data_IF_590972684957
#
_entry.id   IF_590972684957
#
_cell.length_a   1.000
_cell.length_b   1.000
_cell.length_c   1.000
_cell.angle_alpha   90.00
_cell.angle_beta   90.00
_cell.angle_gamma   90.00
#
_symmetry.space_group_name_H-M   'P 1'
#
loop_
_entity.id
_entity.type
_entity.pdbx_description
1 polymer ?
#
# COMPACT_ATOMS: atom_id res chain seq x y z
N UNK A 1 -40.75 -43.30 11.56
CA UNK A 1 -39.68 -42.96 12.83
C UNK A 1 -38.34 -42.93 11.82
N UNK A 2 -38.12 -43.25 10.23
CA UNK A 2 -36.92 -43.14 9.36
C UNK A 2 -36.59 -41.88 9.03
N UNK A 3 -37.76 -41.09 8.54
CA UNK A 3 -37.83 -40.06 7.78
C UNK A 3 -37.00 -38.67 8.73
N UNK A 4 -37.42 -39.09 10.10
CA UNK A 4 -37.28 -37.89 10.65
C UNK A 4 -36.19 -37.99 11.50
N UNK A 5 -35.27 -39.18 11.60
CA UNK A 5 -33.74 -38.97 11.87
C UNK A 5 -33.12 -38.45 10.65
N UNK A 6 -33.68 -38.85 9.38
CA UNK A 6 -32.64 -38.93 8.18
C UNK A 6 -32.39 -37.12 8.21
N UNK A 7 -33.80 -36.06 8.10
CA UNK A 7 -33.94 -35.07 8.59
C UNK A 7 -33.20 -34.05 9.35
N UNK A 8 -32.99 -34.63 10.67
CA UNK A 8 -32.15 -34.26 11.69
C UNK A 8 -30.79 -34.23 11.59
N UNK A 9 -30.46 -35.27 11.07
CA UNK A 9 -29.14 -35.53 10.26
C UNK A 9 -28.66 -34.12 9.32
N UNK A 10 -28.99 -34.15 8.31
CA UNK A 10 -29.10 -32.45 7.73
C UNK A 10 -29.22 -31.47 8.29
N UNK A 11 -29.86 -31.07 9.17
CA UNK A 11 -29.71 -29.73 9.53
C UNK A 11 -28.16 -29.86 10.74
N UNK A 12 -28.33 -30.52 11.30
CA UNK A 12 -26.49 -30.69 12.13
C UNK A 12 -25.43 -30.61 11.20
N UNK A 13 -25.58 -30.76 9.98
CA UNK A 13 -24.52 -30.91 8.75
C UNK A 13 -24.71 -29.43 8.37
N UNK A 14 -25.57 -28.48 8.22
CA UNK A 14 -25.64 -27.26 7.89
C UNK A 14 -25.18 -26.34 8.42
N UNK A 15 -25.64 -26.39 9.97
CA UNK A 15 -24.87 -26.14 11.71
C UNK A 15 -23.16 -26.04 11.49
N UNK A 16 -22.69 -26.77 10.99
CA UNK A 16 -21.52 -27.64 10.92
C UNK A 16 -20.96 -26.60 9.38
N UNK A 17 -21.46 -26.93 8.56
CA UNK A 17 -20.88 -25.87 7.08
C UNK A 17 -20.74 -24.31 7.67
N UNK A 18 -21.41 -23.93 8.32
CA UNK A 18 -21.61 -22.06 8.71
C UNK A 18 -20.54 -21.86 9.89
N UNK A 19 -20.06 -22.88 10.63
CA UNK A 19 -19.60 -22.64 11.54
C UNK A 19 -17.86 -22.51 10.98
N UNK A 20 -17.42 -22.90 9.62
CA UNK A 20 -16.07 -22.36 9.60
C UNK A 20 -16.08 -20.72 8.63
N UNK A 21 -17.13 -19.92 9.83
CA UNK A 21 -16.72 -18.55 10.26
C UNK A 21 -15.17 -18.44 10.41
N UNK A 22 -14.88 -18.14 9.14
CA UNK A 22 -13.38 -16.97 8.82
C UNK A 22 -12.88 -16.72 10.45
N UNK A 23 -12.12 -17.52 10.88
CA UNK A 23 -11.13 -17.06 11.59
C UNK A 23 -10.74 -15.74 10.94
N UNK A 24 -11.69 -14.77 11.37
CA UNK A 24 -10.75 -13.48 11.96
C UNK A 24 -9.92 -12.97 12.66
N UNK A 25 -8.53 -13.29 12.40
CA UNK A 25 -7.35 -13.35 13.16
C UNK A 25 -7.71 -11.28 12.60
N UNK A 26 -7.91 -10.88 13.25
CA UNK A 26 -8.26 -9.15 13.33
C UNK A 26 -6.61 -8.59 13.34
N UNK A 27 -6.26 -8.69 11.78
CA UNK A 27 -4.83 -8.11 11.75
C UNK A 27 -5.06 -6.81 12.40
N UNK A 28 -3.77 -6.60 13.24
CA UNK A 28 -3.81 -5.73 14.24
C UNK A 28 -3.83 -4.21 12.90
N UNK A 29 -4.84 -2.95 13.25
CA UNK A 29 -4.33 -2.20 12.44
C UNK A 29 -3.51 -1.21 13.78
N UNK A 30 -2.54 -0.03 12.52
CA UNK A 30 -2.33 0.64 13.42
C UNK A 30 -2.29 2.03 12.57
N UNK A 31 -2.01 3.19 13.25
CA UNK A 31 -1.91 4.81 12.52
C UNK A 31 -0.87 4.85 12.16
N UNK A 32 -0.30 4.88 10.58
CA UNK A 32 1.14 5.34 10.31
C UNK A 32 1.49 6.27 10.56
N UNK A 33 2.57 6.43 10.85
CA UNK A 33 3.46 7.57 11.01
C UNK A 33 4.57 7.70 10.30
N UNK A 34 4.64 8.74 9.39
CA UNK A 34 5.93 8.43 8.18
C UNK A 34 7.35 9.19 9.19
N UNK A 35 8.54 8.74 9.80
CA UNK A 35 9.29 9.19 10.61
C UNK A 35 9.95 10.33 9.76
N UNK A 36 10.59 11.45 10.59
CA UNK A 36 10.99 12.64 10.25
C UNK A 36 10.71 13.39 9.40
N UNK A 37 9.46 13.55 9.03
CA UNK A 37 8.74 14.18 8.17
C UNK A 37 9.49 16.11 8.01
N UNK A 38 10.22 16.22 8.54
CA UNK A 38 11.04 17.53 8.09
C UNK A 38 12.24 17.55 7.38
N UNK A 39 12.87 16.70 7.87
CA UNK A 39 13.94 15.90 6.43
C UNK A 39 13.73 15.38 5.42
N UNK A 40 12.65 15.78 4.75
CA UNK A 40 12.24 15.56 3.34
C UNK A 40 12.56 16.21 2.90
N UNK A 41 13.43 16.28 1.79
CA UNK A 41 13.88 17.39 0.78
C UNK A 41 13.47 17.13 -0.08
N UNK A 42 13.05 16.35 -1.04
CA UNK A 42 12.76 15.54 -2.31
C UNK A 42 11.65 14.36 -2.57
N UNK A 43 10.60 15.00 -3.47
CA UNK A 43 9.28 13.67 -3.51
C UNK A 43 9.62 13.25 -5.11
N UNK A 44 10.19 12.21 -5.37
CA UNK A 44 10.21 11.56 -6.94
C UNK A 44 8.52 11.02 -6.91
N UNK A 45 8.03 11.53 -8.48
CA UNK A 45 7.14 11.02 -8.46
C UNK A 45 7.30 10.26 -10.01
N UNK A 46 6.95 8.64 -10.03
CA UNK A 46 7.00 7.54 -11.00
C UNK A 46 5.88 7.11 -10.98
N UNK A 47 5.27 7.04 -12.51
CA UNK A 47 4.26 6.54 -13.18
C UNK A 47 4.80 5.34 -14.37
N UNK A 48 3.85 4.83 -15.38
CA UNK A 48 4.45 3.45 -15.97
C UNK A 48 3.32 4.10 -17.71
N UNK A 49 4.23 4.17 -18.84
CA UNK A 49 3.22 4.27 -19.74
C UNK A 49 2.24 2.81 -19.90
N UNK A 50 1.75 2.41 -21.28
CA UNK A 50 0.87 1.58 -21.54
C UNK A 50 1.98 0.21 -21.97
N UNK A 51 2.99 0.38 -22.01
CA UNK A 51 4.04 -0.76 -21.90
C UNK A 51 4.46 -1.34 -20.55
N UNK A 52 4.09 -0.37 -19.35
CA UNK A 52 4.79 -0.36 -18.47
C UNK A 52 5.84 -0.22 -17.89
N UNK A 53 6.47 0.55 -18.49
CA UNK A 53 7.74 1.57 -18.46
C UNK A 53 8.10 3.11 -17.88
N UNK A 54 8.82 3.09 -16.80
CA UNK A 54 9.02 4.09 -16.59
C UNK A 54 10.17 4.92 -17.47
N UNK A 55 9.94 6.49 -17.68
CA UNK A 55 10.96 6.92 -18.11
C UNK A 55 10.78 9.06 -17.74
N UNK A 56 11.75 9.44 -18.03
CA UNK A 56 11.53 11.12 -18.11
C UNK A 56 10.40 11.88 -18.06
N UNK A 57 9.79 11.11 -19.29
CA UNK A 57 8.26 11.76 -19.22
C UNK A 57 7.00 11.05 -18.46
N UNK A 58 6.99 9.85 -17.53
CA UNK A 58 6.45 9.81 -16.44
C UNK A 58 7.14 9.72 -15.12
N UNK A 59 8.07 10.67 -15.07
CA UNK A 59 8.49 11.07 -13.95
C UNK A 59 8.33 12.20 -13.69
N UNK A 60 8.26 12.67 -12.34
CA UNK A 60 8.78 14.45 -12.07
C UNK A 60 9.78 14.16 -10.42
N UNK A 61 10.57 15.02 -10.49
CA UNK A 61 11.22 15.21 -9.10
C UNK A 61 10.59 16.71 -8.42
N UNK A 62 10.34 16.77 -7.62
CA UNK A 62 9.24 17.78 -6.61
C UNK A 62 10.52 17.92 -5.59
N UNK A 63 10.90 19.45 -5.39
CA UNK A 63 11.72 19.71 -4.29
C UNK A 63 11.17 21.01 -3.79
N UNK A 64 10.11 21.48 -3.95
CA UNK A 64 9.39 22.42 -3.07
C UNK A 64 8.93 22.06 -2.14
N UNK A 65 9.26 22.56 -1.19
CA UNK A 65 8.90 22.25 0.83
C UNK A 65 7.80 21.91 1.29
N UNK A 66 7.07 23.02 0.68
CA UNK A 66 5.40 23.31 0.81
C UNK A 66 4.21 22.02 0.20
N UNK A 67 4.81 21.69 -1.43
CA UNK A 67 4.21 20.72 -1.69
C UNK A 67 4.69 19.30 -0.88
N UNK A 68 6.04 18.83 -1.00
CA UNK A 68 6.27 17.74 0.00
C UNK A 68 5.06 17.83 1.09
N UNK A 69 4.66 18.73 1.88
CA UNK A 69 4.69 18.97 3.20
C UNK A 69 3.15 18.87 2.98
N UNK A 70 2.32 19.40 1.90
CA UNK A 70 1.14 19.24 1.45
C UNK A 70 1.15 17.56 1.10
N UNK A 71 1.97 16.64 0.54
CA UNK A 71 2.00 15.20 0.45
C UNK A 71 2.36 14.43 1.68
N UNK A 72 3.12 15.03 2.43
CA UNK A 72 3.36 13.71 3.65
C UNK A 72 2.04 14.30 4.52
N UNK A 73 1.46 15.21 4.58
CA UNK A 73 -0.07 15.49 5.36
C UNK A 73 -1.26 15.06 5.00
N UNK A 74 -0.97 14.26 3.58
CA UNK A 74 -2.44 13.59 3.01
C UNK A 74 -2.06 12.23 3.50
N UNK A 75 -0.87 11.45 3.06
CA UNK A 75 -1.06 10.47 3.12
C UNK A 75 -0.48 9.95 4.72
N UNK A 76 -0.07 10.71 5.58
CA UNK A 76 0.64 10.12 7.11
C UNK A 76 -0.48 10.30 7.32
N UNK A 77 -0.81 9.18 8.78
CA UNK A 77 -1.73 9.13 9.83
C UNK A 77 -3.04 8.48 9.30
N UNK A 78 -2.82 7.69 8.29
CA UNK A 78 -3.58 6.89 7.51
C UNK A 78 -3.83 5.30 8.45
N UNK A 79 -5.12 4.96 9.05
CA UNK A 79 -5.40 3.81 8.94
C UNK A 79 -4.53 2.69 8.11
N UNK A 80 -3.94 1.71 9.05
CA UNK A 80 -2.79 1.12 7.69
C UNK A 80 -3.12 -0.55 8.43
N UNK A 81 -2.51 -1.74 7.81
CA UNK A 81 -2.51 -2.69 8.47
C UNK A 81 -0.81 -3.58 7.87
N UNK A 82 -0.18 -4.55 8.55
CA UNK A 82 0.42 -5.57 8.05
C UNK A 82 0.04 -6.63 7.14
N UNK A 83 0.14 -6.46 6.09
CA UNK A 83 -0.37 -7.54 5.23
C UNK A 83 0.44 -8.93 5.19
N UNK A 84 -0.13 -9.71 4.72
CA UNK A 84 0.58 -11.26 5.11
C UNK A 84 1.31 -11.28 3.51
N UNK A 85 2.13 -12.09 3.96
CA UNK A 85 3.18 -12.00 2.54
C UNK A 85 2.44 -12.16 1.17
N UNK A 86 1.39 -13.56 0.86
CA UNK A 86 1.00 -13.73 -0.41
C UNK A 86 0.46 -12.50 -1.11
N UNK A 87 -0.08 -11.36 -0.14
CA UNK A 87 -0.91 -10.18 -0.60
C UNK A 87 0.42 -9.28 -1.03
N UNK A 88 1.38 -9.08 -0.44
CA UNK A 88 2.67 -8.08 -0.72
C UNK A 88 2.85 -8.78 -1.99
N UNK A 89 3.49 -10.25 -2.69
CA UNK A 89 3.19 -10.93 -3.35
C UNK A 89 2.56 -10.03 -4.90
N UNK A 90 1.53 -10.37 -4.22
CA UNK A 90 0.16 -10.09 -5.57
C UNK A 90 0.52 -8.90 -5.40
N UNK A 91 0.57 -7.70 -5.04
CA UNK A 91 0.64 -6.29 -4.45
C UNK A 91 2.00 -5.98 -6.03
N UNK A 92 3.16 -6.49 -5.49
CA UNK A 92 4.21 -6.39 -5.96
C UNK A 92 4.40 -6.21 -7.57
N UNK A 93 3.63 -8.34 -8.38
CA UNK A 93 3.19 -7.58 -9.60
C UNK A 93 2.94 -6.50 -10.39
N UNK A 94 1.66 -5.74 -9.20
CA UNK A 94 1.18 -4.72 -10.26
C UNK A 94 1.95 -3.35 -10.27
N UNK A 95 3.16 -3.43 -9.71
CA UNK A 95 3.71 -2.29 -9.39
C UNK A 95 3.93 -1.60 -10.91
N UNK A 96 3.87 -2.29 -12.15
CA UNK A 96 4.69 -1.65 -13.32
C UNK A 96 3.60 -1.63 -14.55
N UNK A 97 2.16 -1.65 -13.79
CA UNK A 97 0.55 -1.27 -14.27
C UNK A 97 0.18 -0.26 -14.19
N UNK A 98 -0.10 0.47 -15.80
CA UNK A 98 -0.71 1.77 -15.65
C UNK A 98 -1.71 2.00 -15.20
N UNK A 99 -1.39 3.42 -14.15
CA UNK A 99 -2.63 3.87 -13.66
C UNK A 99 -2.06 3.60 -11.79
N UNK A 100 -0.76 3.07 -11.65
CA UNK A 100 -0.10 2.72 -10.42
C UNK A 100 1.04 3.97 -10.36
N UNK A 101 1.72 4.39 -8.93
CA UNK A 101 2.40 5.24 -9.12
C UNK A 101 3.35 5.11 -7.93
N UNK A 102 4.03 5.29 -7.90
CA UNK A 102 5.57 5.20 -6.73
C UNK A 102 6.11 6.65 -6.81
N UNK A 103 5.60 6.69 -5.41
CA UNK A 103 6.15 8.31 -4.54
C UNK A 103 7.11 7.64 -3.74
N UNK A 104 8.28 8.52 -3.81
CA UNK A 104 9.69 8.40 -3.38
C UNK A 104 9.74 9.70 -2.26
N UNK A 105 9.85 9.58 -1.14
CA UNK A 105 10.28 10.86 -0.33
C UNK A 105 11.65 10.50 0.50
N UNK A 106 12.03 11.60 0.18
CA UNK A 106 14.10 11.73 0.28
C UNK A 106 14.51 12.88 1.09
N UNK A 107 15.44 12.57 1.52
CA UNK A 107 16.24 13.59 2.10
C UNK A 107 17.63 14.27 1.03
N UNK A 108 17.58 13.56 0.11
CA UNK A 108 18.58 14.30 -1.00
C UNK A 108 17.71 13.44 -2.05
N UNK A 109 17.96 14.55 -3.29
CA UNK A 109 17.46 14.15 -5.10
C UNK A 109 18.30 12.86 -5.67
N UNK A 110 19.42 12.18 -4.79
CA UNK A 110 20.00 11.39 -5.51
C UNK A 110 19.50 9.96 -4.94
N UNK A 111 18.37 10.04 -3.98
CA UNK A 111 17.90 8.88 -3.35
C UNK A 111 18.55 7.53 -2.75
N UNK A 112 19.85 7.82 -2.37
CA UNK A 112 21.08 7.36 -1.79
C UNK A 112 21.05 7.09 0.04
N UNK A 113 19.75 7.60 0.35
CA UNK A 113 20.26 7.69 2.10
C UNK A 113 18.67 6.94 2.89
N UNK A 114 17.88 8.14 3.04
CA UNK A 114 16.62 8.00 3.62
C UNK A 114 15.23 8.09 2.65
N UNK A 115 15.08 6.94 2.05
CA UNK A 115 14.04 6.59 0.98
C UNK A 115 12.54 5.87 1.36
N UNK A 116 11.78 6.75 1.80
CA UNK A 116 10.27 6.28 2.13
C UNK A 116 9.56 6.10 0.82
N UNK A 117 9.15 4.55 0.80
CA UNK A 117 8.58 4.58 -0.72
C UNK A 117 6.87 4.48 -0.35
N UNK A 118 6.20 4.54 -1.48
CA UNK A 118 4.89 5.23 -1.05
C UNK A 118 4.51 4.36 -2.48
N UNK A 119 3.57 3.09 -2.95
CA UNK A 119 3.00 2.90 -3.57
C UNK A 119 1.51 3.12 -4.19
N UNK A 120 1.28 4.01 -5.31
CA UNK A 120 -0.22 4.04 -5.32
C UNK A 120 -0.72 2.82 -6.30
N UNK A 121 -1.65 2.01 -5.34
CA UNK A 121 -2.41 1.33 -6.47
C UNK A 121 -3.60 2.45 -7.27
N UNK A 122 -4.14 1.81 -8.55
CA UNK A 122 -5.11 1.89 -9.28
C UNK A 122 -6.56 1.54 -9.01
N UNK A 123 -6.77 0.90 -7.85
CA UNK A 123 -7.59 0.35 -6.96
C UNK A 123 -7.90 1.45 -5.50
N UNK A 124 -7.35 1.88 -5.41
CA UNK A 124 -6.77 2.82 -4.31
C UNK A 124 -6.04 2.65 -3.40
N UNK A 125 -5.81 1.01 -3.10
CA UNK A 125 -4.78 0.90 -1.96
C UNK A 125 -3.70 1.77 -1.97
N UNK A 126 -2.64 2.27 -0.88
CA UNK A 126 -1.50 2.39 -1.07
C UNK A 126 -0.86 1.20 -0.09
N UNK A 127 0.54 1.08 -0.41
CA UNK A 127 1.66 0.28 0.34
C UNK A 127 2.74 1.48 0.52
N UNK A 128 3.13 1.68 1.88
CA UNK A 128 4.56 2.44 2.75
C UNK A 128 5.42 1.48 2.79
N UNK A 129 6.50 1.85 2.82
CA UNK A 129 7.70 1.36 3.08
C UNK A 129 8.76 2.02 3.95
N UNK A 130 8.62 1.68 4.69
CA UNK A 130 9.90 2.29 5.87
C UNK A 130 11.19 2.75 5.12
N UNK A 131 11.61 3.81 5.68
CA UNK A 131 13.16 4.10 5.11
C UNK A 131 13.81 3.18 5.02
N UNK A 132 14.32 2.39 4.16
CA UNK A 132 16.10 1.18 4.27
C UNK A 132 15.50 0.37 4.93
N UNK A 133 13.82 -0.19 4.67
CA UNK A 133 13.08 -1.23 4.79
C UNK A 133 13.80 -2.21 3.49
N UNK A 134 14.91 -2.99 3.84
CA UNK A 134 14.99 -4.02 2.42
C UNK A 134 14.11 -4.62 1.87
N UNK A 135 14.36 -4.62 0.27
CA UNK A 135 12.73 -6.00 0.33
C UNK A 135 13.80 -7.17 0.51
N UNK A 136 13.24 -7.94 1.21
CA UNK A 136 13.68 -9.42 1.04
C UNK A 136 14.94 -9.76 1.85
N UNK A 137 15.30 -9.54 3.19
CA UNK A 137 16.19 -10.66 3.73
C UNK A 137 15.54 -12.07 3.70
N UNK A 138 16.11 -13.23 3.48
CA UNK A 138 15.50 -14.60 3.78
C UNK A 138 15.05 -14.74 5.42
N UNK A 139 15.23 -14.09 6.26
CA UNK A 139 14.71 -14.11 7.74
C UNK A 139 13.71 -13.42 8.51
N UNK A 140 12.58 -12.95 7.33
CA UNK A 140 11.37 -12.12 7.43
C UNK A 140 10.94 -10.51 7.84
N UNK A 141 12.46 -10.41 8.30
CA UNK A 141 12.25 -9.11 8.81
C UNK A 141 12.02 -8.02 8.04
N UNK A 142 12.42 -7.98 6.73
CA UNK A 142 11.51 -6.85 5.71
C UNK A 142 10.31 -6.65 5.61
N UNK A 143 9.55 -7.71 6.11
CA UNK A 143 8.29 -7.34 5.83
C UNK A 143 7.58 -6.18 7.25
N UNK A 144 8.21 -6.49 8.40
CA UNK A 144 8.19 -5.70 9.21
C UNK A 144 7.63 -4.39 9.13
N UNK A 145 8.19 -3.68 7.95
CA UNK A 145 8.25 -2.30 7.26
C UNK A 145 7.49 -1.76 6.45
N UNK A 146 6.87 -2.91 5.82
CA UNK A 146 5.88 -2.81 4.99
C UNK A 146 4.40 -2.47 5.52
N UNK A 147 3.82 -1.95 4.69
CA UNK A 147 2.01 -1.88 5.54
C UNK A 147 1.10 -1.37 4.05
N UNK A 148 0.01 -1.77 4.32
CA UNK A 148 -1.16 -1.76 3.68
C UNK A 148 -2.11 -0.77 4.00
N UNK A 149 -2.76 0.71 3.37
CA UNK A 149 -3.62 1.14 4.00
C UNK A 149 -4.76 0.18 3.96
N UNK A 150 -5.99 0.28 5.47
CA UNK A 150 -7.04 -0.65 5.83
C UNK A 150 -7.76 -0.39 4.88
N UNK A 151 -8.23 0.86 4.17
CA UNK A 151 -9.28 1.44 3.43
C UNK A 151 -8.85 1.10 1.80
N UNK A 152 -9.30 1.58 1.09
CA UNK A 152 -9.28 1.96 -0.42
C UNK A 152 -9.46 3.48 0.07
N UNK A 153 -8.82 4.27 -1.29
CA UNK A 153 -8.51 5.82 -0.96
C UNK A 153 -8.51 6.07 -2.05
N UNK A 154 -9.30 5.76 -3.37
CA UNK A 154 -9.32 5.86 -4.59
C UNK A 154 -9.23 7.56 -5.17
N UNK A 155 -9.45 8.68 -4.22
CA UNK A 155 -9.53 9.97 -4.54
C UNK A 155 -8.07 10.28 -3.89
N UNK A 156 -7.44 9.72 -3.24
CA UNK A 156 -5.96 10.48 -2.94
C UNK A 156 -5.07 10.56 -4.01
N UNK A 157 -4.84 9.43 -4.54
CA UNK A 157 -4.06 9.61 -6.16
C UNK A 157 -4.50 11.10 -7.09
N UNK A 158 -5.82 11.10 -7.24
CA UNK A 158 -6.49 12.37 -7.60
C UNK A 158 -5.94 13.33 -7.67
N UNK A 159 -6.11 13.61 -5.87
CA UNK A 159 -5.91 14.95 -5.48
C UNK A 159 -4.64 15.01 -5.35
N UNK A 160 -3.80 14.48 -5.38
CA UNK A 160 -2.12 14.42 -5.42
C UNK A 160 -1.99 14.61 -6.59
N UNK A 161 -2.38 14.16 -7.57
CA UNK A 161 -1.99 14.42 -9.08
C UNK A 161 -2.45 16.08 -9.68
N UNK A 162 -3.23 16.69 -8.75
CA UNK A 162 -3.77 18.02 -9.27
C UNK A 162 -2.89 18.97 -8.13
N UNK A 163 -2.57 18.79 -6.70
CA UNK A 163 -1.61 19.30 -5.75
C UNK A 163 -0.55 19.33 -6.82
N UNK A 164 0.26 18.37 -6.83
CA UNK A 164 1.61 18.10 -7.96
C UNK A 164 1.84 18.49 -9.26
N UNK A 165 0.59 18.75 -9.57
CA UNK A 165 0.65 19.22 -11.09
C UNK A 165 1.36 18.10 -12.18
N UNK A 166 0.48 16.68 -11.71
CA UNK A 166 1.51 15.37 -12.19
C UNK A 166 0.45 15.01 -13.54
N UNK A 167 0.64 15.37 -14.62
CA UNK A 167 -0.13 14.84 -16.29
C UNK A 167 0.11 14.02 -16.74
N UNK A 168 1.16 12.68 -16.77
CA UNK A 168 0.76 11.72 -17.12
C UNK A 168 0.38 10.63 -16.41
#
# INVERSE_FOLDING_TARGET
MRFFKIFSMCIIMIIFLNACSLETTKTKSEILEIPNEDEYTTLLVQGVDEDGVSSESTSKVITDINEIQAFIEKVNKMEVVQPPIKELLEKSKELNKKGNYLFILSDKETLDNKVYTINFFSDGRLMFQEPNGKMQEANGAGQKMMYLSKEKHSNVLLEMKELLNIKF
#
